data_IF_307741760014
#
_entry.id   IF_307741760014
#
_cell.length_a   1.000
_cell.length_b   1.000
_cell.length_c   1.000
_cell.angle_alpha   90.00
_cell.angle_beta   90.00
_cell.angle_gamma   90.00
#
_symmetry.space_group_name_H-M   'P 1'
#
loop_
_entity.id
_entity.type
_entity.pdbx_description
1 polymer ?
#
# COMPACT_ATOMS: atom_id res chain seq x y z
N UNK A 1 -29.23 -13.39 12.32
CA UNK A 1 -27.84 -13.89 12.49
C UNK A 1 -26.70 -12.76 11.68
N UNK A 2 -26.06 -12.26 12.19
CA UNK A 2 -24.90 -11.81 11.79
C UNK A 2 -23.74 -12.59 11.22
N UNK A 3 -23.91 -12.55 9.47
CA UNK A 3 -22.93 -13.46 8.40
C UNK A 3 -21.19 -12.84 9.58
N UNK A 4 -21.01 -13.77 9.31
CA UNK A 4 -19.54 -13.50 9.90
C UNK A 4 -18.78 -13.39 8.98
N UNK A 5 -18.41 -12.01 8.82
CA UNK A 5 -17.42 -11.62 7.43
C UNK A 5 -15.90 -12.09 7.43
N UNK A 6 -15.92 -12.83 6.53
CA UNK A 6 -14.67 -13.87 6.16
C UNK A 6 -14.04 -12.84 5.53
N UNK A 7 -12.30 -13.01 6.16
CA UNK A 7 -11.12 -12.01 5.28
C UNK A 7 -10.91 -12.99 4.24
N UNK A 8 -10.59 -12.70 3.10
CA UNK A 8 -10.53 -13.62 1.68
C UNK A 8 -9.00 -12.98 1.11
N UNK A 9 -8.55 -13.36 0.15
CA UNK A 9 -7.90 -13.19 -0.80
C UNK A 9 -8.62 -12.30 -2.29
N UNK A 10 -9.04 -11.19 -2.41
CA UNK A 10 -9.73 -11.09 -4.03
C UNK A 10 -8.83 -11.01 -4.96
N UNK A 11 -8.67 -11.37 -5.74
CA UNK A 11 -8.43 -11.61 -7.02
C UNK A 11 -8.36 -10.80 -8.28
N UNK A 12 -7.73 -9.87 -9.19
CA UNK A 12 -7.61 -9.09 -10.01
C UNK A 12 -6.93 -8.24 -9.82
N UNK A 13 -7.23 -7.00 -10.88
CA UNK A 13 -6.51 -6.02 -10.87
C UNK A 13 -7.05 -5.00 -9.78
N UNK A 14 -6.06 -3.43 -9.14
CA UNK A 14 -6.37 -3.04 -8.45
C UNK A 14 -7.80 -2.07 -7.97
N UNK A 15 -8.32 -2.11 -9.09
CA UNK A 15 -9.78 -1.46 -9.46
C UNK A 15 -10.76 -2.32 -9.57
N UNK A 16 -10.81 -3.55 -9.98
CA UNK A 16 -11.36 -4.57 -9.80
C UNK A 16 -11.54 -5.54 -8.65
N UNK A 17 -10.49 -6.04 -7.71
CA UNK A 17 -10.51 -6.38 -6.93
C UNK A 17 -11.04 -5.34 -5.65
N UNK A 18 -10.81 -4.14 -5.34
CA UNK A 18 -11.41 -3.30 -4.46
C UNK A 18 -12.73 -3.01 -4.71
N UNK A 19 -13.47 -3.26 -5.97
CA UNK A 19 -14.77 -2.77 -6.28
C UNK A 19 -15.48 -3.92 -5.63
N UNK A 20 -15.11 -5.39 -5.87
CA UNK A 20 -15.29 -6.42 -5.79
C UNK A 20 -15.28 -6.52 -3.41
N UNK A 21 -14.02 -5.75 -2.88
CA UNK A 21 -14.32 -5.59 -1.54
C UNK A 21 -15.31 -5.00 -1.05
N UNK A 22 -15.76 -5.24 0.25
CA UNK A 22 -16.16 -4.27 1.29
C UNK A 22 -15.47 -3.18 1.57
N UNK A 23 -15.72 -1.61 1.15
CA UNK A 23 -15.36 -0.88 1.79
C UNK A 23 -15.04 -0.77 3.23
N UNK A 24 -13.48 0.06 3.62
CA UNK A 24 -12.62 -0.46 4.57
C UNK A 24 -12.63 -1.62 5.49
N UNK A 25 -12.08 -2.56 4.73
CA UNK A 25 -12.28 -4.21 5.12
C UNK A 25 -11.01 -4.39 4.54
N UNK A 26 -10.28 -3.67 3.54
CA UNK A 26 -9.02 -4.06 3.03
C UNK A 26 -7.60 -3.61 3.94
N UNK A 27 -6.76 -4.22 3.99
CA UNK A 27 -5.40 -4.53 4.52
C UNK A 27 -4.61 -3.51 4.59
N UNK A 28 -3.91 -3.14 5.70
CA UNK A 28 -2.95 -2.12 5.57
C UNK A 28 -1.82 -3.31 5.42
N UNK A 29 -0.46 -2.48 5.48
CA UNK A 29 1.15 -3.04 4.60
C UNK A 29 1.09 -3.79 6.19
N UNK A 30 1.10 -3.11 7.24
CA UNK A 30 1.43 -3.63 8.24
C UNK A 30 0.61 -4.86 9.01
N UNK A 31 -0.74 -4.59 8.88
CA UNK A 31 -1.29 -6.06 8.84
C UNK A 31 -1.14 -7.17 8.00
N UNK A 32 -1.33 -6.78 6.67
CA UNK A 32 0.01 -8.12 5.88
C UNK A 32 0.95 -8.73 6.26
N UNK A 33 2.00 -8.12 6.81
CA UNK A 33 2.95 -8.29 7.25
C UNK A 33 3.30 -9.04 8.57
N UNK A 34 1.94 -8.28 9.63
CA UNK A 34 1.88 -9.62 10.74
C UNK A 34 1.14 -11.14 10.24
N UNK A 35 -0.02 -11.28 9.28
CA UNK A 35 -0.74 -12.16 8.32
C UNK A 35 0.68 -13.16 8.04
N UNK A 36 1.65 -12.23 6.99
CA UNK A 36 2.61 -13.41 6.53
C UNK A 36 3.09 -13.48 7.75
N UNK A 37 3.86 -13.20 8.71
CA UNK A 37 4.56 -13.66 9.78
C UNK A 37 3.98 -15.09 10.43
N UNK A 38 2.76 -15.10 10.04
CA UNK A 38 1.69 -16.11 11.02
C UNK A 38 1.50 -17.27 10.55
N UNK A 39 0.88 -17.30 8.60
CA UNK A 39 0.41 -17.89 8.19
C UNK A 39 1.56 -17.78 6.54
N UNK A 40 2.26 -19.02 6.42
CA UNK A 40 2.97 -19.34 5.73
C UNK A 40 2.45 -19.12 3.47
N UNK A 41 0.95 -19.36 4.16
CA UNK A 41 0.66 -19.55 2.35
C UNK A 41 0.39 -18.34 2.10
N UNK A 42 0.59 -17.30 2.73
CA UNK A 42 0.21 -15.49 2.31
C UNK A 42 1.88 -14.79 1.86
N UNK A 43 3.04 -16.28 2.20
CA UNK A 43 4.01 -15.22 1.99
C UNK A 43 5.03 -15.27 0.39
N UNK A 44 4.18 -15.78 -0.38
CA UNK A 44 4.34 -15.59 -1.62
C UNK A 44 3.19 -14.84 -2.58
N UNK A 45 2.36 -14.44 -2.27
CA UNK A 45 1.36 -13.95 -2.82
C UNK A 45 1.52 -12.12 -2.87
N UNK A 46 1.20 -12.04 -3.86
CA UNK A 46 1.35 -10.06 -3.68
C UNK A 46 -0.22 -9.73 -3.33
N UNK A 47 0.09 -8.30 -3.09
CA UNK A 47 -1.05 -7.87 -2.34
C UNK A 47 -1.20 -6.26 -2.70
N UNK A 48 -2.30 -5.69 -2.90
CA UNK A 48 -2.32 -4.06 -3.33
C UNK A 48 -2.73 -4.01 -1.56
N UNK A 49 -2.22 -3.29 -0.96
CA UNK A 49 -2.37 -2.44 0.58
C UNK A 49 -3.51 -1.57 0.35
N UNK A 50 -4.31 -1.34 1.61
CA UNK A 50 -5.23 -0.14 1.88
C UNK A 50 -4.60 1.24 1.79
N UNK A 51 -3.32 1.33 2.18
CA UNK A 51 -2.26 2.06 2.02
C UNK A 51 -2.25 3.10 0.81
N UNK A 52 -1.93 4.32 1.13
CA UNK A 52 -1.65 5.08 -0.12
C UNK A 52 -0.34 5.91 -0.12
N UNK A 53 -0.04 6.27 -1.12
CA UNK A 53 1.66 7.14 -1.01
C UNK A 53 1.01 8.22 -1.70
N UNK A 54 1.34 9.58 -1.13
CA UNK A 54 1.76 10.71 -1.53
C UNK A 54 2.73 11.50 -1.76
N UNK A 55 3.20 12.35 -2.97
CA UNK A 55 4.32 12.79 -2.89
C UNK A 55 3.95 14.42 -3.41
N UNK A 56 4.95 14.73 -2.96
CA UNK A 56 4.63 16.30 -2.84
C UNK A 56 5.90 17.13 -2.46
N UNK A 57 5.68 18.62 -2.98
CA UNK A 57 6.82 19.68 -2.25
C UNK A 57 6.03 19.99 -1.05
N UNK A 58 6.92 20.12 0.10
CA UNK A 58 6.62 20.77 1.50
C UNK A 58 7.68 21.48 1.41
N UNK A 59 7.65 23.15 1.46
CA UNK A 59 8.73 24.11 2.16
C UNK A 59 9.72 23.63 1.31
N UNK A 60 9.86 23.46 -0.13
CA UNK A 60 11.06 23.09 -1.00
C UNK A 60 11.57 21.73 -0.60
N UNK A 61 11.12 20.80 0.15
CA UNK A 61 11.40 19.71 0.76
C UNK A 61 10.59 18.28 -0.10
N UNK A 62 11.28 17.31 -1.12
CA UNK A 62 11.09 16.50 -1.65
C UNK A 62 9.62 15.73 -0.53
N UNK A 63 8.08 15.01 -0.26
CA UNK A 63 8.19 14.55 0.82
C UNK A 63 6.90 13.32 0.44
N UNK A 64 6.77 12.12 1.16
CA UNK A 64 6.42 10.92 1.20
C UNK A 64 4.90 11.16 2.36
N UNK A 65 3.73 11.09 2.08
CA UNK A 65 2.53 11.07 2.89
C UNK A 65 2.13 10.24 2.19
N UNK A 66 2.24 8.56 3.78
CA UNK A 66 1.36 7.56 3.71
C UNK A 66 0.34 7.69 4.17
N UNK A 67 -0.27 7.16 3.47
CA UNK A 67 -2.22 7.18 3.96
C UNK A 67 -3.15 6.49 4.46
N UNK A 68 -4.07 5.91 5.43
CA UNK A 68 -4.95 4.92 5.30
C UNK A 68 -5.99 4.88 4.90
N UNK A 69 -6.64 4.09 4.70
CA UNK A 69 -8.13 3.86 4.21
C UNK A 69 -9.05 4.95 3.63
N UNK A 70 -9.73 6.07 4.34
CA UNK A 70 -10.77 6.79 4.73
C UNK A 70 -9.79 8.21 3.98
N UNK A 71 -8.29 8.30 3.70
CA UNK A 71 -8.25 9.77 2.93
C UNK A 71 -7.18 8.63 1.61
N UNK A 72 -7.54 7.72 1.39
CA UNK A 72 -6.18 7.03 0.63
C UNK A 72 -6.86 7.60 -1.18
N UNK A 73 -6.08 8.69 -1.76
CA UNK A 73 -6.85 9.43 -2.96
C UNK A 73 -6.91 8.49 -4.00
N UNK A 74 -5.93 7.31 -4.03
CA UNK A 74 -5.73 6.67 -5.62
C UNK A 74 -6.98 5.38 -5.28
N UNK A 75 -7.89 4.90 -4.12
CA UNK A 75 -8.60 4.21 -3.59
C UNK A 75 -10.23 4.47 -4.26
N UNK A 76 -9.98 6.19 -3.37
CA UNK A 76 -11.10 7.11 -3.30
C UNK A 76 -11.78 7.50 -4.64
N UNK A 77 -10.53 7.41 -6.06
CA UNK A 77 -10.64 8.06 -7.02
C UNK A 77 -10.44 6.94 -7.83
N UNK A 78 -10.75 5.54 -7.70
CA UNK A 78 -10.10 4.00 -8.15
C UNK A 78 -10.19 4.25 -9.91
N UNK A 79 -11.28 4.93 -10.33
CA UNK A 79 -11.31 4.88 -11.49
C UNK A 79 -10.95 5.70 -12.51
N UNK A 80 -10.82 6.85 -11.97
CA UNK A 80 -9.64 8.39 -12.89
C UNK A 80 -8.11 7.93 -12.27
N UNK A 81 -7.97 7.18 -11.17
CA UNK A 81 -6.58 7.05 -11.30
C UNK A 81 -5.93 5.67 -11.92
N UNK A 82 -7.09 5.31 -12.19
CA UNK A 82 -6.81 3.40 -13.20
C UNK A 82 -6.68 4.30 -14.67
N UNK A 83 -7.68 5.08 -15.08
CA UNK A 83 -7.40 5.45 -16.24
C UNK A 83 -5.71 6.85 -16.50
N UNK A 84 -5.64 7.72 -15.33
CA UNK A 84 -4.57 8.65 -15.52
C UNK A 84 -3.32 7.33 -15.72
N UNK A 85 -2.95 6.52 -14.93
CA UNK A 85 -2.22 6.01 -14.57
C UNK A 85 -1.83 4.90 -15.90
N UNK A 86 -2.82 4.62 -16.54
CA UNK A 86 -2.89 3.49 -17.78
C UNK A 86 -2.36 4.72 -19.39
N UNK A 87 -2.57 5.72 -19.18
CA UNK A 87 -2.72 6.93 -20.28
C UNK A 87 -1.14 7.95 -19.92
N UNK A 88 -0.62 8.05 -18.36
CA UNK A 88 -0.20 9.20 -18.30
C UNK A 88 0.78 8.31 -17.48
N UNK A 89 2.15 8.58 -17.31
CA UNK A 89 2.86 7.90 -15.88
C UNK A 89 2.43 8.69 -14.35
N UNK A 90 1.68 9.57 -14.19
CA UNK A 90 1.23 9.84 -12.72
C UNK A 90 0.08 10.58 -12.76
N UNK A 91 -0.53 10.26 -11.74
CA UNK A 91 -1.69 10.04 -11.00
C UNK A 91 -1.83 11.00 -10.11
N UNK A 92 -2.39 12.74 -10.55
CA UNK A 92 -2.38 13.89 -9.75
C UNK A 92 -3.64 13.91 -8.29
N UNK A 93 -3.25 13.85 -7.62
CA UNK A 93 -4.13 14.05 -6.58
C UNK A 93 -5.17 15.20 -6.34
N UNK A 94 -6.29 15.13 -6.37
CA UNK A 94 -6.80 16.57 -6.22
C UNK A 94 -6.47 17.58 -5.38
N UNK A 95 -6.48 19.10 -5.26
CA UNK A 95 -6.28 19.66 -3.89
C UNK A 95 -7.14 19.18 -2.80
N UNK A 96 -8.73 18.81 -2.98
CA UNK A 96 -9.22 18.71 -1.87
C UNK A 96 -9.05 17.44 -1.13
N UNK A 97 -8.62 16.06 -2.04
CA UNK A 97 -7.87 15.18 -1.49
C UNK A 97 -7.05 14.78 -0.96
N UNK A 98 -6.00 15.81 -1.43
CA UNK A 98 -4.55 16.50 -0.92
C UNK A 98 -5.24 17.07 0.68
N UNK A 99 -5.63 18.10 0.51
CA UNK A 99 -6.15 18.85 1.85
C UNK A 99 -6.29 17.64 2.99
N UNK A 100 -7.83 16.60 2.88
CA UNK A 100 -7.46 15.64 3.56
C UNK A 100 -6.80 14.89 3.73
N UNK A 101 -5.32 14.30 2.73
CA UNK A 101 -3.94 13.50 2.95
C UNK A 101 -3.64 14.57 4.41
N UNK A 102 -3.15 15.76 3.99
CA UNK A 102 -2.57 16.87 5.22
C UNK A 102 -3.33 16.63 6.35
N UNK A 103 -4.63 16.60 6.33
CA UNK A 103 -5.55 16.76 7.82
C UNK A 103 -5.34 15.75 8.47
N UNK A 104 -5.76 14.32 8.02
CA UNK A 104 -5.71 13.35 8.62
C UNK A 104 -4.06 12.74 9.38
N UNK A 105 -4.79 12.71 10.68
CA UNK A 105 -4.38 12.21 12.00
C UNK A 105 -3.09 11.08 11.94
N UNK A 106 -3.53 9.66 11.30
CA UNK A 106 -3.04 9.01 10.98
C UNK A 106 -1.94 8.31 9.42
N UNK A 107 -1.84 9.98 8.75
CA UNK A 107 -0.71 10.25 7.88
C UNK A 107 0.63 10.33 8.27
N UNK A 108 1.16 9.41 7.98
CA UNK A 108 2.78 9.53 8.44
C UNK A 108 3.34 10.25 7.18
N UNK A 109 4.09 11.56 7.81
CA UNK A 109 4.84 12.17 6.32
C UNK A 109 6.18 12.17 6.82
N UNK A 110 7.13 11.75 5.84
CA UNK A 110 8.34 11.63 5.93
C UNK A 110 9.72 12.70 4.80
N UNK A 111 10.40 13.18 5.14
CA UNK A 111 11.20 13.68 4.22
C UNK A 111 12.12 12.60 3.55
N UNK A 112 12.13 13.04 2.45
CA UNK A 112 12.49 11.77 1.73
C UNK A 112 13.93 12.02 1.28
N UNK A 113 14.46 13.45 1.81
CA UNK A 113 16.15 13.81 1.43
C UNK A 113 16.62 13.02 3.05
N UNK A 114 16.28 12.64 3.90
CA UNK A 114 16.59 11.79 5.09
C UNK A 114 16.79 10.26 5.51
N UNK A 115 15.75 10.04 4.00
CA UNK A 115 15.63 8.22 4.36
C UNK A 115 17.17 7.60 3.74
N UNK A 116 18.05 8.19 3.25
CA UNK A 116 19.45 7.34 2.94
C UNK A 116 19.32 6.78 1.53
N UNK A 117 18.31 6.68 0.91
CA UNK A 117 18.11 5.75 -0.26
C UNK A 117 19.16 5.31 -1.49
N UNK A 118 19.03 4.64 -1.62
CA UNK A 118 19.69 3.58 -2.40
C UNK A 118 19.46 3.59 -3.72
N UNK A 119 19.85 3.00 -5.05
CA UNK A 119 19.50 2.71 -6.04
C UNK A 119 20.45 4.11 -7.59
N UNK A 120 19.90 3.48 -8.57
CA UNK A 120 20.03 4.56 -9.83
C UNK A 120 19.31 4.71 -10.49
N UNK A 121 17.94 4.42 -10.62
CA UNK A 121 16.90 4.51 -11.28
C UNK A 121 16.39 6.08 -11.54
N UNK A 122 16.08 6.23 -12.01
CA UNK A 122 16.06 7.70 -12.85
C UNK A 122 14.37 7.99 -11.64
N UNK A 123 13.29 7.28 -11.57
CA UNK A 123 11.93 7.77 -10.68
C UNK A 123 12.24 6.94 -9.49
N UNK A 124 12.86 5.89 -9.18
CA UNK A 124 12.65 4.83 -7.87
C UNK A 124 14.19 4.96 -7.70
N UNK A 125 14.02 4.98 -5.85
CA UNK A 125 14.93 4.72 -5.17
C UNK A 125 14.44 3.42 -3.95
N UNK A 126 15.20 2.78 -3.15
CA UNK A 126 14.76 2.04 -2.33
C UNK A 126 15.45 2.54 -0.58
N UNK A 127 15.13 2.35 0.41
CA UNK A 127 16.00 2.11 1.57
C UNK A 127 16.00 0.56 1.95
N UNK A 128 16.79 0.40 2.04
CA UNK A 128 17.81 -0.90 2.03
C UNK A 128 17.81 -1.35 3.74
N UNK A 129 16.80 -2.30 3.60
CA UNK A 129 16.37 -2.73 5.49
C UNK A 129 17.26 -3.83 5.40
N UNK A 130 18.45 -3.80 7.15
CA UNK A 130 19.33 -4.09 7.07
C UNK A 130 18.61 -5.13 8.63
N UNK A 131 18.06 -6.52 8.30
CA UNK A 131 17.39 -7.21 9.22
C UNK A 131 18.42 -7.32 11.01
N UNK A 132 19.42 -7.30 10.83
CA UNK A 132 20.64 -7.50 12.00
C UNK A 132 20.06 -5.95 12.87
N UNK A 133 19.46 -5.00 12.40
CA UNK A 133 19.37 -4.05 13.34
C UNK A 133 18.37 -3.50 13.73
N UNK A 134 18.79 -2.92 15.21
CA UNK A 134 17.00 -2.77 15.97
C UNK A 134 16.60 -1.30 14.68
N UNK A 135 15.31 -0.87 15.20
CA UNK A 135 14.95 -0.04 14.68
C UNK A 135 15.70 1.27 15.45
N UNK A 136 16.25 1.50 16.54
CA UNK A 136 16.53 2.46 17.07
C UNK A 136 18.01 2.67 16.28
N UNK A 137 18.35 1.60 15.49
CA UNK A 137 19.45 2.02 14.58
C UNK A 137 19.67 2.91 13.68
N UNK A 138 17.89 3.19 13.01
CA UNK A 138 17.92 4.17 12.23
C UNK A 138 17.34 5.44 12.61
N UNK A 139 17.74 6.62 10.88
CA UNK A 139 17.26 7.94 11.65
C UNK A 139 16.08 8.18 11.82
N UNK A 140 15.85 9.17 12.60
CA UNK A 140 14.04 9.11 12.88
C UNK A 140 12.63 9.37 11.86
N UNK A 141 13.22 9.80 10.06
CA UNK A 141 12.23 9.37 8.74
C UNK A 141 12.49 8.26 8.55
N UNK A 142 14.06 7.17 8.92
CA UNK A 142 13.74 6.18 8.41
C UNK A 142 12.73 5.09 9.21
N UNK A 143 12.67 5.19 10.44
CA UNK A 143 12.24 4.63 11.84
C UNK A 143 10.81 4.75 10.94
N UNK A 144 10.04 5.98 11.14
CA UNK A 144 8.84 6.31 10.76
C UNK A 144 8.28 5.56 9.16
N UNK A 145 8.97 5.14 8.57
CA UNK A 145 8.92 4.39 7.07
C UNK A 145 8.54 3.07 7.70
N UNK A 146 10.00 2.76 8.42
CA UNK A 146 9.77 1.43 8.86
C UNK A 146 8.79 0.93 9.78
N UNK A 147 7.95 1.40 10.54
CA UNK A 147 6.70 1.77 11.41
C UNK A 147 5.64 1.16 10.82
N UNK A 148 5.73 2.01 10.00
CA UNK A 148 4.51 2.02 9.03
C UNK A 148 4.57 0.89 7.95
N UNK A 149 5.11 0.18 7.67
CA UNK A 149 5.77 -1.70 7.08
C UNK A 149 4.87 -2.35 7.89
N UNK A 150 6.58 -2.30 8.82
CA UNK A 150 6.71 -3.27 9.67
C UNK A 150 5.84 -3.56 10.77
N UNK A 151 4.90 -2.89 11.26
CA UNK A 151 3.76 -2.32 12.52
C UNK A 151 4.87 -1.20 13.41
N UNK A 152 3.29 -0.72 14.37
CA UNK A 152 3.45 0.72 14.89
C UNK A 152 4.69 0.86 15.91
N UNK A 153 5.01 -0.66 16.48
CA UNK A 153 5.52 -1.00 17.73
C UNK A 153 7.09 -1.43 17.40
N UNK A 154 7.70 -1.48 18.98
CA UNK A 154 9.30 -1.86 18.10
C UNK A 154 8.88 -3.39 18.41
N UNK A 155 7.97 -3.93 18.86
CA UNK A 155 7.63 -5.60 19.05
C UNK A 155 7.31 -6.29 17.66
N UNK A 156 6.65 -5.33 16.80
CA UNK A 156 6.43 -5.57 15.82
C UNK A 156 7.48 -5.57 14.82
N UNK A 157 8.48 -4.51 14.40
CA UNK A 157 9.44 -4.67 13.62
C UNK A 157 10.39 -5.77 13.94
N UNK A 158 10.91 -5.95 16.02
CA UNK A 158 11.26 -7.19 15.72
C UNK A 158 11.03 -8.69 15.43
N UNK A 159 9.69 -8.74 15.72
CA UNK A 159 9.06 -9.81 15.20
C UNK A 159 9.03 -10.09 13.93
N UNK A 160 9.07 -9.21 12.57
CA UNK A 160 9.46 -8.86 11.56
C UNK A 160 9.92 -9.61 11.31
N UNK A 161 11.63 -8.48 11.44
CA UNK A 161 13.28 -9.03 11.36
C UNK A 161 13.29 -10.50 11.46
N UNK A 162 12.73 -10.74 13.21
CA UNK A 162 13.92 -12.24 13.49
C UNK A 162 13.18 -13.38 12.26
N UNK A 163 11.92 -12.85 11.59
CA UNK A 163 11.18 -14.00 10.68
C UNK A 163 12.05 -13.66 9.44
N UNK A 164 11.91 -12.76 8.93
CA UNK A 164 12.99 -12.54 7.40
C UNK A 164 14.44 -13.21 7.81
N UNK A 165 15.10 -13.07 9.08
CA UNK A 165 16.26 -13.19 9.18
C UNK A 165 16.28 -15.06 9.13
N UNK A 166 14.94 -15.64 9.72
CA UNK A 166 14.58 -17.18 9.72
C UNK A 166 13.81 -17.92 8.17
N UNK A 167 14.05 -16.89 7.45
CA UNK A 167 13.39 -17.19 5.88
C UNK A 167 14.15 -18.42 5.49
N UNK A 168 13.94 -19.63 5.12
CA UNK A 168 14.89 -20.50 4.13
C UNK A 168 15.14 -19.74 2.94
N UNK A 169 14.92 -18.97 2.72
CA UNK A 169 14.97 -18.36 1.10
C UNK A 169 15.66 -17.05 1.38
N UNK A 170 17.05 -16.84 2.19
CA UNK A 170 17.79 -15.80 3.07
C UNK A 170 17.11 -14.59 1.90
N UNK A 171 15.95 -14.19 2.63
CA UNK A 171 15.93 -12.64 2.04
C UNK A 171 17.28 -11.68 2.15
N UNK A 172 18.05 -11.86 1.02
CA UNK A 172 19.42 -10.92 1.25
C UNK A 172 19.38 -9.42 1.34
N UNK A 173 17.84 -9.07 1.31
CA UNK A 173 17.87 -7.61 1.41
C UNK A 173 16.05 -7.43 1.40
N UNK A 174 15.86 -6.76 1.92
CA UNK A 174 14.31 -6.08 2.19
C UNK A 174 14.53 -5.04 2.00
N UNK A 175 13.73 -4.62 0.72
CA UNK A 175 13.51 -3.35 0.47
C UNK A 175 12.40 -2.47 0.24
N UNK A 176 12.39 -1.31 0.60
CA UNK A 176 10.90 -0.46 0.45
C UNK A 176 11.40 0.71 -0.71
N UNK A 177 10.98 0.40 -1.47
CA UNK A 177 10.67 1.33 -2.64
C UNK A 177 10.20 2.45 -2.43
N UNK A 178 10.31 4.18 -2.94
CA UNK A 178 9.55 5.29 -2.66
C UNK A 178 10.40 5.94 -4.38
N UNK A 179 9.45 7.38 -4.36
CA UNK A 179 9.69 7.88 -5.41
C UNK A 179 11.19 8.74 -4.69
N UNK A 180 11.90 8.80 -6.20
CA UNK A 180 13.31 9.46 -6.08
C UNK A 180 12.73 10.80 -5.72
N UNK A 181 13.85 11.52 -4.56
CA UNK A 181 13.75 12.75 -4.36
C UNK A 181 13.82 13.85 -5.55
N UNK A 182 14.71 13.71 -6.37
CA UNK A 182 14.51 14.12 -7.55
C UNK A 182 13.96 13.88 -8.73
N UNK A 183 12.89 13.13 -9.11
CA UNK A 183 11.60 12.50 -9.60
C UNK A 183 10.54 13.79 -8.67
N UNK A 184 10.45 13.90 -7.47
CA UNK A 184 9.28 14.42 -6.74
C UNK A 184 9.24 15.89 -7.38
N UNK A 185 11.16 16.33 -6.71
CA UNK A 185 11.13 17.75 -7.52
C UNK A 185 11.05 18.09 -8.78
N UNK A 186 11.07 17.19 -9.45
CA UNK A 186 10.43 17.55 -10.83
C UNK A 186 9.15 17.40 -11.56
N UNK A 187 8.72 16.88 -10.91
CA UNK A 187 6.95 16.20 -11.31
C UNK A 187 5.98 16.69 -10.40
N UNK A 188 6.33 17.06 -9.10
CA UNK A 188 5.26 17.44 -8.36
C UNK A 188 5.45 18.68 -7.65
N UNK A 189 5.54 19.81 -9.08
CA UNK A 189 5.90 21.36 -8.72
C UNK A 189 4.50 21.89 -8.04
N UNK A 190 3.62 21.80 -8.37
CA UNK A 190 2.12 22.04 -8.21
C UNK A 190 1.26 21.36 -7.40
N UNK A 191 1.05 20.10 -7.77
CA UNK A 191 0.54 19.09 -7.78
C UNK A 191 0.81 17.43 -7.16
N UNK A 192 0.49 17.06 -6.40
CA UNK A 192 0.57 16.07 -5.37
C UNK A 192 0.32 14.73 -6.70
N UNK A 193 1.39 13.71 -6.23
CA UNK A 193 1.25 12.39 -7.40
C UNK A 193 1.07 11.38 -6.20
N UNK A 194 -0.05 10.90 -6.83
CA UNK A 194 -0.69 9.76 -5.79
C UNK A 194 -0.07 8.80 -6.43
N UNK A 195 0.13 7.21 -5.56
CA UNK A 195 0.61 6.20 -5.39
C UNK A 195 -0.54 5.03 -4.89
N UNK A 196 -0.67 3.55 -5.56
CA UNK A 196 -1.18 2.77 -4.72
C UNK A 196 0.10 1.98 -4.26
N UNK A 197 -0.18 1.94 -2.90
CA UNK A 197 0.94 0.61 -2.45
C UNK A 197 0.86 -0.74 -2.71
N UNK A 198 1.94 -1.57 -2.63
CA UNK A 198 1.80 -2.93 -2.49
C UNK A 198 2.76 -3.63 -2.20
N UNK A 199 2.42 -4.87 -1.18
CA UNK A 199 3.43 -5.45 -0.42
C UNK A 199 3.57 -6.72 -1.53
N UNK A 200 5.11 -6.79 -2.29
CA UNK A 200 5.16 -7.78 -3.01
C UNK A 200 6.04 -8.46 -2.36
N UNK A 201 6.26 -9.86 -3.01
CA UNK A 201 7.00 -10.90 -2.67
C UNK A 201 7.81 -11.64 -3.29
N UNK A 202 9.16 -11.62 -3.95
CA UNK A 202 9.72 -12.52 -4.98
C UNK A 202 10.70 -13.37 -3.68
N UNK A 203 10.51 -14.85 -4.48
CA UNK A 203 11.65 -15.76 -3.79
C UNK A 203 13.08 -15.42 -3.16
N UNK A 204 13.40 -13.66 -3.78
CA UNK A 204 14.62 -13.27 -2.95
C UNK A 204 14.59 -11.96 -2.80
N UNK A 205 13.21 -11.41 -2.57
CA UNK A 205 12.90 -9.86 -2.32
C UNK A 205 11.95 -9.38 -1.43
N UNK A 206 11.82 -9.39 -0.27
CA UNK A 206 10.42 -8.96 0.26
C UNK A 206 10.57 -7.22 -0.20
N UNK A 207 9.37 -6.52 -0.50
CA UNK A 207 9.17 -5.54 -1.05
C UNK A 207 8.25 -4.54 -0.65
N UNK A 208 8.02 -3.54 -0.08
CA UNK A 208 7.24 -2.77 -0.10
C UNK A 208 7.09 -1.72 -1.61
N UNK A 209 6.16 -1.38 -1.96
CA UNK A 209 6.42 -0.90 -3.41
C UNK A 209 5.30 -0.18 -3.89
N UNK A 210 5.61 0.98 -4.14
CA UNK A 210 4.56 1.95 -4.92
C UNK A 210 4.45 2.26 -6.19
N UNK A 211 4.36 1.45 -7.05
CA UNK A 211 5.15 1.12 -8.04
C UNK A 211 3.40 1.62 -9.20
N UNK A 212 3.72 2.34 -9.98
CA UNK A 212 2.76 3.46 -10.94
C UNK A 212 2.01 2.38 -11.51
N UNK A 213 2.64 1.17 -12.60
CA UNK A 213 2.58 0.69 -13.86
C UNK A 213 2.11 -0.81 -12.99
N UNK A 214 1.25 -0.93 -12.00
CA UNK A 214 1.19 -2.15 -11.85
C UNK A 214 -0.30 -2.21 -11.34
N UNK A 215 -0.85 -1.49 -11.26
CA UNK A 215 -2.60 -1.02 -10.66
C UNK A 215 -3.29 -1.91 -11.41
N UNK A 216 -3.03 -2.48 -12.93
CA UNK A 216 -3.59 -2.84 -14.07
C UNK A 216 -3.04 -4.66 -14.05
N UNK A 217 -1.93 -4.93 -13.41
CA UNK A 217 -1.83 -6.39 -13.38
C UNK A 217 -2.40 -7.17 -12.48
N UNK A 218 -3.02 -8.16 -12.63
CA UNK A 218 -3.80 -9.19 -11.66
C UNK A 218 -2.46 -9.11 -10.49
N UNK A 219 -3.39 -8.85 -9.48
CA UNK A 219 -2.88 -9.38 -8.22
C UNK A 219 -4.01 -9.51 -7.23
N UNK A 220 -3.83 -9.35 -5.94
CA UNK A 220 -4.87 -9.23 -4.90
C UNK A 220 -5.63 -8.35 -3.97
N UNK A 221 -6.65 -8.08 -3.50
CA UNK A 221 -6.13 -7.28 -2.20
C UNK A 221 -6.80 -8.50 -1.27
N UNK A 222 -6.68 -8.25 -0.18
CA UNK A 222 -7.18 -8.79 1.52
C UNK A 222 -7.95 -8.24 1.97
N UNK A 223 -9.24 -8.54 2.74
CA UNK A 223 -10.71 -8.33 2.64
C UNK A 223 -11.71 -8.90 2.72
N UNK A 224 -12.88 -8.42 3.22
CA UNK A 224 -14.17 -9.25 3.15
C UNK A 224 -14.85 -8.74 1.58
N UNK A 225 -15.11 -9.83 0.94
CA UNK A 225 -15.75 -10.23 -0.21
C UNK A 225 -17.21 -9.19 -0.39
N UNK A 226 -17.21 -8.33 -1.13
CA UNK A 226 -19.08 -8.15 -1.28
C UNK A 226 -20.08 -9.64 -2.05
N UNK A 227 -20.76 -10.16 -0.76
CA UNK A 227 -21.87 -10.57 -1.39
C UNK A 227 -22.43 -10.10 -2.33
N UNK A 228 -22.24 -11.09 -3.87
CA UNK A 228 -23.22 -10.83 -4.71
C UNK A 228 -24.83 -11.15 -4.21
N UNK A 229 -25.53 -10.13 -3.71
CA UNK A 229 -26.88 -10.80 -3.76
C UNK A 229 -27.69 -10.87 -4.77
N UNK A 230 -27.48 -12.32 -4.73
CA UNK A 230 -28.39 -13.01 -6.51
C UNK A 230 -29.58 -11.91 -6.14
N UNK A 231 -30.30 -11.24 -7.50
CA UNK A 231 -31.40 -10.86 -7.40
C UNK A 231 -32.55 -11.60 -7.50
N UNK A 232 -32.99 -12.20 -6.31
CA UNK A 232 -34.15 -12.99 -6.45
C UNK A 232 -34.85 -12.69 -7.05
N UNK A 233 -35.34 -14.02 -8.22
CA UNK A 233 -36.66 -13.80 -8.62
C UNK A 233 -37.92 -13.21 -7.90
N UNK A 234 -37.88 -12.22 -8.14
CA UNK A 234 -39.22 -11.57 -7.76
C UNK A 234 -40.02 -12.04 -9.40
N UNK A 235 -40.59 -13.14 -9.32
CA UNK A 235 -41.96 -13.75 -9.72
C UNK A 235 -42.10 -15.24 -9.16
N UNK A 236 -42.99 -14.65 -7.84
CA UNK A 236 -44.20 -15.74 -7.95
C UNK A 236 -45.62 -14.54 -7.36
N UNK A 237 -46.08 -14.26 -8.11
CA UNK A 237 -47.47 -13.51 -8.35
C UNK A 237 -48.46 -14.58 -7.83
N UNK A 238 -48.78 -14.48 -6.54
CA UNK A 238 -49.90 -15.48 -6.15
C UNK A 238 -50.92 -15.57 -6.63
N UNK A 239 -51.64 -16.47 -7.41
CA UNK A 239 -52.72 -16.37 -8.14
C UNK A 239 -53.98 -16.74 -7.39
N UNK A 240 -54.62 -15.90 -6.45
CA UNK A 240 -55.84 -15.75 -6.10
C UNK A 240 -57.21 -16.60 -6.80
N UNK A 241 -57.76 -17.84 -6.06
CA UNK A 241 -58.58 -17.83 -6.67
C UNK A 241 -60.19 -17.99 -7.15
#
# INVERSE_FOLDING_TARGET
MALEQKIENIDGNLRDAYKQAVPGTLKHVDELMRERRDDASLRDLWFYTADGEVYSMYNGTPTLRITRKAVNPVLNNIDDAFIQLTTQENYFVTPEDFAAVKAANDTVTIDLTKLELSGKEKEWRYLAVDTSKDIGDYNPEQQKLLKRVFGPTEADYDANMAKLRTSPQRIAETKIYVLAPDYVKANAKKDAIGRASWLYYFNYYSCFNAVVRTIYYDSRVRGVRREVVAAGDASETPSVP
#
